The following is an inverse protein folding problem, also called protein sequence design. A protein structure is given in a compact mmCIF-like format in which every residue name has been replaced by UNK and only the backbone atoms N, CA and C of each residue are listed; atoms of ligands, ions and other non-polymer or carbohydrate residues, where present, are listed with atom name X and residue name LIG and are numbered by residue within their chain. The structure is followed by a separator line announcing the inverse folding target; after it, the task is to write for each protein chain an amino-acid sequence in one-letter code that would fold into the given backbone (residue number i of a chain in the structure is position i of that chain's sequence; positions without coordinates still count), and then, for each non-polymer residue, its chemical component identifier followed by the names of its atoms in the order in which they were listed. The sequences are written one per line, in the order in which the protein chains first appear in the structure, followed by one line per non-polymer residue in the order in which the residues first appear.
data_IF_985964373811
#
_entry.id   IF_985964373811
#
_cell.length_a   1.000
_cell.length_b   1.000
_cell.length_c   1.000
_cell.angle_alpha   90.00
_cell.angle_beta   90.00
_cell.angle_gamma   90.00
#
_symmetry.space_group_name_H-M   'P 1'
#
loop_
_entity.id
_entity.type
_entity.pdbx_description
1 polymer ?
#
# COMPACT_ATOMS: atom_id res chain seq x y z
N UNK A 1 -21.67 -6.96 -14.23
CA UNK A 1 -19.82 -6.88 -14.20
C UNK A 1 -19.30 -6.62 -13.42
N UNK A 2 -18.92 -7.38 -12.29
CA UNK A 2 -18.58 -7.19 -10.77
C UNK A 2 -17.10 -7.95 -10.65
N UNK A 3 -16.79 -9.10 -11.10
CA UNK A 3 -16.27 -9.85 -10.89
C UNK A 3 -14.67 -10.16 -11.91
N UNK A 4 -14.46 -9.07 -12.39
CA UNK A 4 -13.26 -8.74 -13.41
C UNK A 4 -12.46 -8.01 -12.55
N UNK A 5 -11.95 -7.36 -11.53
CA UNK A 5 -11.17 -6.29 -10.69
C UNK A 5 -10.42 -6.60 -9.79
N UNK A 6 -11.20 -7.47 -8.73
CA UNK A 6 -10.15 -7.91 -8.20
C UNK A 6 -9.03 -8.88 -8.72
N UNK A 7 -9.23 -9.60 -9.27
CA UNK A 7 -8.25 -10.62 -10.21
C UNK A 7 -6.96 -9.69 -10.32
N UNK A 8 -7.34 -7.95 -11.18
CA UNK A 8 -5.80 -7.83 -11.22
C UNK A 8 -4.62 -7.01 -9.82
N UNK A 9 -5.43 -7.70 -8.60
CA UNK A 9 -4.18 -7.14 -7.54
C UNK A 9 -3.60 -8.31 -6.95
N UNK A 10 -4.13 -9.45 -7.02
CA UNK A 10 -3.43 -10.54 -6.38
C UNK A 10 -2.37 -11.03 -7.81
N UNK A 11 -2.76 -10.67 -8.94
CA UNK A 11 -1.65 -11.61 -9.98
C UNK A 11 -0.48 -10.70 -10.12
N UNK A 12 -0.39 -9.42 -10.15
CA UNK A 12 1.00 -8.57 -10.32
C UNK A 12 2.12 -9.19 -9.28
N UNK A 13 1.81 -9.18 -7.61
CA UNK A 13 2.28 -9.75 -6.36
C UNK A 13 3.36 -10.95 -7.18
N UNK A 14 3.16 -11.94 -7.76
CA UNK A 14 3.48 -12.95 -7.92
C UNK A 14 4.77 -13.16 -8.86
N UNK A 15 5.07 -12.10 -9.80
CA UNK A 15 6.51 -11.68 -10.18
C UNK A 15 7.77 -11.45 -10.01
N UNK A 16 7.75 -11.34 -8.13
CA UNK A 16 9.01 -10.47 -7.88
C UNK A 16 10.08 -11.83 -7.49
N UNK A 17 9.85 -12.50 -7.42
CA UNK A 17 11.05 -13.48 -7.47
C UNK A 17 12.32 -14.18 -8.20
N UNK A 18 12.18 -13.66 -9.47
CA UNK A 18 13.08 -14.32 -10.15
C UNK A 18 13.86 -13.55 -11.38
N UNK A 19 14.77 -12.81 -11.02
CA UNK A 19 15.47 -12.26 -12.47
C UNK A 19 17.04 -11.71 -12.01
N UNK A 20 18.08 -12.74 -11.46
CA UNK A 20 19.56 -11.99 -11.63
C UNK A 20 20.87 -11.41 -12.85
N UNK A 21 21.22 -10.62 -12.29
CA UNK A 21 22.66 -10.41 -12.97
C UNK A 21 23.42 -9.58 -14.01
N UNK A 22 24.09 -8.97 -14.06
CA UNK A 22 25.00 -8.12 -15.00
C UNK A 22 24.52 -6.92 -16.23
N UNK A 23 24.94 -6.20 -16.26
CA UNK A 23 25.40 -5.01 -16.83
C UNK A 23 24.73 -3.69 -16.48
N UNK A 24 25.80 -2.30 -16.41
CA UNK A 24 27.50 -2.50 -16.23
C UNK A 24 27.68 -1.11 -15.57
N UNK A 25 28.83 -1.19 -14.97
CA UNK A 25 29.53 -0.60 -13.76
C UNK A 25 28.75 0.76 -12.98
N UNK A 26 28.26 2.10 -14.18
CA UNK A 26 27.44 2.79 -13.97
C UNK A 26 26.00 2.78 -13.82
N UNK A 27 25.41 2.31 -14.37
CA UNK A 27 24.28 1.57 -14.85
C UNK A 27 24.01 0.50 -13.38
N UNK A 28 24.97 -0.49 -13.43
CA UNK A 28 24.96 -1.38 -12.24
C UNK A 28 24.96 -0.49 -10.79
N UNK A 29 25.28 0.64 -10.80
CA UNK A 29 25.56 1.24 -9.54
C UNK A 29 23.77 2.10 -9.11
N UNK A 30 23.30 2.59 -10.38
CA UNK A 30 22.34 3.01 -10.33
C UNK A 30 21.13 1.63 -9.67
N UNK A 31 21.45 0.50 -10.91
CA UNK A 31 20.57 -0.54 -10.38
C UNK A 31 20.67 -1.53 -8.91
N UNK A 32 22.10 -0.89 -8.75
CA UNK A 32 22.12 -1.42 -7.23
C UNK A 32 22.00 -0.53 -5.87
N UNK A 33 21.68 1.04 -5.83
CA UNK A 33 21.02 1.88 -5.38
C UNK A 33 19.19 1.56 -5.24
N UNK A 34 18.82 0.82 -6.34
CA UNK A 34 17.66 0.83 -7.05
C UNK A 34 16.86 -0.57 -6.19
N UNK A 35 17.94 -1.56 -6.93
CA UNK A 35 17.32 -2.95 -6.19
C UNK A 35 18.02 -3.12 -4.40
N UNK A 36 18.62 -2.78 -3.98
CA UNK A 36 18.65 -2.14 -2.09
C UNK A 36 17.45 -1.89 -1.68
N UNK A 37 17.59 -0.38 -2.37
CA UNK A 37 16.12 0.21 -2.11
C UNK A 37 14.83 -0.70 -2.07
N UNK A 38 14.45 -1.26 -2.94
CA UNK A 38 13.44 -2.15 -3.84
C UNK A 38 13.36 -3.75 -2.54
N UNK A 39 14.58 -4.02 -2.23
CA UNK A 39 14.92 -5.04 -1.38
C UNK A 39 14.17 -4.75 0.15
N UNK A 40 14.85 -3.74 0.20
CA UNK A 40 13.90 -2.91 2.12
C UNK A 40 12.38 -2.64 1.63
N UNK A 41 11.79 -2.38 0.41
CA UNK A 41 10.42 -2.48 0.07
C UNK A 41 9.89 -3.65 0.33
N UNK A 42 10.53 -4.74 -0.26
CA UNK A 42 10.23 -6.29 -0.51
C UNK A 42 9.98 -6.81 0.98
N UNK A 43 11.07 -6.13 1.78
CA UNK A 43 10.69 -6.96 3.40
C UNK A 43 10.00 -6.40 4.08
N UNK A 44 10.32 -4.46 4.34
CA UNK A 44 9.39 -3.72 5.31
C UNK A 44 8.08 -3.24 4.90
N UNK A 45 7.56 -3.00 3.58
CA UNK A 45 7.00 -1.89 2.98
C UNK A 45 5.83 -2.63 2.20
N UNK A 46 6.21 -3.50 1.38
CA UNK A 46 5.16 -4.62 0.42
C UNK A 46 4.34 -5.59 1.20
N UNK A 47 4.99 -5.69 2.30
CA UNK A 47 3.72 -6.86 3.16
C UNK A 47 2.30 -5.77 3.80
N UNK A 48 3.52 -4.82 4.41
CA UNK A 48 1.97 -3.82 4.71
C UNK A 48 1.08 -3.12 3.88
N UNK A 49 1.77 -2.71 2.06
CA UNK A 49 0.68 -2.66 1.68
C UNK A 49 -0.27 -3.68 1.05
N UNK A 50 0.31 -5.10 0.98
CA UNK A 50 -0.85 -5.92 0.70
C UNK A 50 -1.39 -6.16 2.25
N UNK A 51 -1.44 -6.19 2.69
CA UNK A 51 -2.18 -6.67 4.43
C UNK A 51 -2.96 -5.04 4.48
N UNK A 52 -2.52 -3.73 4.39
CA UNK A 52 -3.88 -2.70 4.08
C UNK A 52 -4.49 -3.25 3.00
N UNK A 53 -4.49 -3.81 1.60
CA UNK A 53 -5.24 -3.89 0.58
C UNK A 53 -6.18 -5.38 1.30
N UNK A 54 -5.68 -6.03 1.65
CA UNK A 54 -6.52 -7.27 2.05
C UNK A 54 -7.62 -6.33 3.07
N UNK A 55 -7.12 -5.70 4.21
CA UNK A 55 -8.41 -4.98 5.04
C UNK A 55 -9.36 -3.98 4.70
N UNK A 56 -8.80 -2.91 3.79
CA UNK A 56 -9.84 -2.51 2.68
C UNK A 56 -10.53 -3.53 2.21
N UNK A 57 -10.27 -4.43 1.93
CA UNK A 57 -11.25 -5.19 1.08
C UNK A 57 -12.08 -5.85 2.15
N UNK A 58 -11.69 -6.78 3.00
CA UNK A 58 -12.64 -6.70 4.30
C UNK A 58 -13.54 -5.82 4.88
N UNK A 59 -13.23 -4.76 4.69
CA UNK A 59 -14.43 -3.43 4.81
C UNK A 59 -15.32 -3.34 4.18
N UNK A 60 -14.64 -3.89 3.00
CA UNK A 60 -15.96 -3.70 1.51
C UNK A 60 -16.91 -4.71 1.80
N UNK A 61 -16.24 -5.88 1.68
CA UNK A 61 -17.12 -7.41 2.10
C UNK A 61 -18.10 -7.73 3.00
N UNK A 62 -17.70 -6.85 4.17
CA UNK A 62 -18.23 -6.43 5.35
C UNK A 62 -19.05 -5.92 5.50
N UNK A 63 -20.01 -5.47 4.59
CA UNK A 63 -20.78 -4.00 4.25
C UNK A 63 -22.10 -4.23 5.40
N UNK A 64 -22.79 -5.61 5.31
CA UNK A 64 -23.47 -5.58 6.15
C UNK A 64 -23.67 -5.56 8.14
N UNK A 65 -22.49 -6.22 8.26
CA UNK A 65 -21.91 -6.54 9.60
C UNK A 65 -20.72 -5.29 10.01
N UNK A 66 -20.56 -4.29 9.18
CA UNK A 66 -19.28 -3.77 9.67
C UNK A 66 -19.11 -3.42 10.96
N UNK A 67 -19.93 -2.70 11.87
CA UNK A 67 -20.16 -2.23 12.84
C UNK A 67 -19.60 -3.72 14.19
N UNK A 68 -20.10 -4.84 13.45
CA UNK A 68 -19.72 -6.11 14.70
C UNK A 68 -18.54 -6.14 13.97
N UNK A 69 -17.61 -5.97 12.93
CA UNK A 69 -16.73 -6.02 12.33
C UNK A 69 -15.50 -5.47 12.82
N UNK A 70 -15.80 -4.19 13.25
CA UNK A 70 -15.05 -3.17 13.98
C UNK A 70 -14.48 -3.56 15.25
N UNK A 71 -15.94 -3.90 16.03
CA UNK A 71 -15.30 -4.39 17.45
C UNK A 71 -15.04 -6.04 17.77
N UNK A 72 -15.25 -6.65 16.80
CA UNK A 72 -14.08 -7.85 16.98
C UNK A 72 -12.40 -7.22 16.47
N UNK A 73 -12.44 -7.15 15.06
CA UNK A 73 -11.29 -7.47 14.93
C UNK A 73 -10.49 -5.95 14.54
N UNK A 74 -11.29 -4.89 13.85
CA UNK A 74 -11.35 -4.27 12.63
C UNK A 74 -10.50 -3.50 13.00
N UNK A 75 -10.52 -2.33 14.31
CA UNK A 75 -10.08 -1.67 15.06
C UNK A 75 -8.70 -1.76 15.64
N UNK A 76 -8.41 -3.33 15.68
CA UNK A 76 -7.28 -3.99 16.15
C UNK A 76 -6.40 -4.23 15.04
N UNK A 77 -6.64 -4.61 14.04
CA UNK A 77 -5.73 -4.61 12.89
C UNK A 77 -5.60 -3.23 12.00
N UNK A 78 -6.71 -2.32 12.22
CA UNK A 78 -6.03 -1.05 11.75
C UNK A 78 -5.34 -0.26 12.57
N UNK A 79 -5.32 -0.54 13.62
CA UNK A 79 -4.01 0.12 14.80
C UNK A 79 -2.54 -1.12 14.37
N UNK A 80 -2.50 -1.56 14.29
CA UNK A 80 -1.45 -2.71 13.63
C UNK A 80 -0.57 -2.27 12.43
N UNK A 81 -1.68 -2.19 11.35
CA UNK A 81 -1.37 -1.38 9.98
C UNK A 81 -0.87 0.17 10.59
N UNK A 82 -1.34 1.10 11.30
CA UNK A 82 -0.86 2.45 11.66
C UNK A 82 0.50 2.26 12.36
N UNK A 83 0.77 1.48 12.83
CA UNK A 83 2.37 1.29 13.67
C UNK A 83 3.24 0.82 13.17
N UNK A 84 2.93 -0.32 11.64
CA UNK A 84 4.29 -0.85 10.76
C UNK A 84 4.27 -0.16 10.10
N UNK A 85 3.26 1.41 9.27
CA UNK A 85 3.83 2.38 8.75
C UNK A 85 3.86 2.64 9.23
N UNK A 86 3.79 3.25 10.14
CA UNK A 86 4.76 4.49 11.62
C UNK A 86 6.39 4.01 11.24
N UNK A 87 6.75 2.78 11.78
CA UNK A 87 7.89 2.01 11.65
C UNK A 87 8.75 1.64 10.28
N UNK A 88 7.97 1.42 8.96
CA UNK A 88 8.80 1.58 7.91
C UNK A 88 8.91 3.11 7.32
N UNK A 89 7.62 4.27 7.21
CA UNK A 89 8.34 5.12 7.14
C UNK A 89 9.11 5.73 7.49
N UNK A 90 9.13 5.68 8.90
CA UNK A 90 11.09 6.33 9.44
C UNK A 90 11.90 5.86 9.12
N UNK A 91 12.21 3.80 9.00
CA UNK A 91 13.05 3.43 7.95
C UNK A 91 13.28 3.96 6.79
N UNK A 92 12.28 4.24 6.00
CA UNK A 92 12.22 4.73 4.51
C UNK A 92 12.66 5.92 4.38
N UNK A 93 12.07 7.09 5.29
CA UNK A 93 13.16 8.48 5.60
C UNK A 93 14.41 8.21 5.90
N UNK A 94 14.89 7.25 6.82
CA UNK A 94 16.36 7.42 7.26
C UNK A 94 17.37 6.73 6.39
N UNK A 95 16.75 5.88 5.47
CA UNK A 95 17.68 5.03 3.84
C UNK A 95 18.11 6.15 3.05
N UNK A 96 19.36 6.56 3.12
CA UNK A 96 20.06 7.20 2.03
C UNK A 96 19.96 6.37 0.35
N UNK A 97 19.41 7.18 -0.62
CA UNK A 97 19.57 7.04 -1.73
C UNK A 97 20.02 7.82 -2.88
N UNK A 98 20.70 7.68 -4.07
CA UNK A 98 21.76 8.57 -4.46
C UNK A 98 21.16 8.83 -5.78
N UNK A 99 20.29 8.43 -6.49
CA UNK A 99 20.29 8.32 -7.97
C UNK A 99 18.68 8.67 -8.25
N UNK A 100 18.11 8.98 -9.41
CA UNK A 100 16.97 10.41 -9.57
C UNK A 100 15.91 9.27 -9.28
N UNK A 101 16.17 7.86 -9.92
CA UNK A 101 14.89 7.05 -10.06
C UNK A 101 14.43 6.29 -8.72
N UNK A 102 15.62 6.36 -8.03
CA UNK A 102 15.60 5.80 -6.14
C UNK A 102 14.92 6.71 -5.59
N UNK A 103 14.96 8.00 -5.75
CA UNK A 103 14.63 9.28 -5.04
C UNK A 103 13.03 9.00 -5.53
N UNK A 104 12.69 9.01 -6.94
CA UNK A 104 11.19 8.75 -7.56
C UNK A 104 10.49 7.75 -6.70
N UNK A 105 11.19 6.81 -6.93
CA UNK A 105 10.46 5.33 -5.88
C UNK A 105 10.13 5.64 -4.80
N UNK A 106 11.27 6.54 -3.22
CA UNK A 106 11.29 6.49 -2.35
C UNK A 106 9.95 7.96 -1.65
N UNK A 107 10.22 8.52 -2.69
CA UNK A 107 9.07 9.83 -2.99
C UNK A 107 7.79 9.61 -2.92
N UNK A 108 7.65 8.21 -4.18
CA UNK A 108 6.18 7.53 -4.21
C UNK A 108 5.57 6.76 -3.21
N UNK A 109 6.95 6.02 -2.50
CA UNK A 109 6.51 5.33 -1.40
C UNK A 109 5.89 6.19 -0.16
N UNK A 110 6.75 7.45 0.12
CA UNK A 110 6.44 7.99 1.54
C UNK A 110 4.80 8.66 0.81
N UNK A 111 4.51 9.17 -0.18
CA UNK A 111 3.39 9.25 -0.42
C UNK A 111 1.87 8.31 -0.67
N UNK A 112 2.65 7.30 -0.48
CA UNK A 112 2.08 5.68 -0.72
C UNK A 112 1.52 6.06 1.01
N UNK A 113 2.66 5.64 1.54
CA UNK A 113 2.40 5.73 3.25
C UNK A 113 1.73 6.28 3.96
N UNK A 114 1.75 7.58 3.79
CA UNK A 114 1.17 9.16 3.83
C UNK A 114 -0.54 8.90 3.83
N UNK A 115 -0.74 8.81 2.46
CA UNK A 115 -2.10 8.71 2.18
C UNK A 115 -3.04 7.29 3.16
N UNK A 116 -2.11 6.32 3.07
CA UNK A 116 -2.77 5.04 3.88
C UNK A 116 -2.89 5.62 5.28
N UNK A 117 -1.81 6.27 5.91
CA UNK A 117 -2.13 6.47 7.44
C UNK A 117 -3.16 7.39 7.42
N UNK A 118 -3.72 8.25 6.78
CA UNK A 118 -4.32 9.05 6.90
C UNK A 118 -6.19 8.65 6.51
N UNK A 119 -6.09 7.91 5.22
CA UNK A 119 -7.06 6.81 5.28
C UNK A 119 -7.61 5.84 6.54
N UNK A 120 -6.93 5.13 6.97
CA UNK A 120 -6.81 4.24 8.16
C UNK A 120 -7.44 5.28 9.44
N UNK A 121 -6.69 6.48 9.93
CA UNK A 121 -7.19 7.64 10.73
C UNK A 121 -8.19 7.88 10.38
N UNK A 122 -8.75 7.79 9.24
CA UNK A 122 -10.11 8.37 9.15
C UNK A 122 -11.12 7.34 8.91
N UNK A 123 -11.10 6.28 8.75
CA UNK A 123 -11.95 5.05 9.02
C UNK A 123 -11.67 4.68 10.50
N UNK A 124 -10.62 4.75 10.84
CA UNK A 124 -10.72 4.32 12.66
C UNK A 124 -11.65 5.40 13.32
N UNK A 125 -11.69 6.63 13.22
CA UNK A 125 -12.63 7.60 13.33
C UNK A 125 -13.89 7.79 13.18
N UNK A 126 -14.58 7.50 11.90
CA UNK A 126 -15.98 7.36 11.26
C UNK A 126 -16.58 6.10 11.89
N UNK A 127 -15.90 4.94 12.22
CA UNK A 127 -16.70 3.49 12.67
C UNK A 127 -17.99 3.32 12.65
N UNK A 128 -18.65 3.35 11.35
CA UNK A 128 -19.88 3.20 11.01
C UNK A 128 -21.02 2.14 12.14
N UNK A 129 -22.29 3.12 12.37
CA UNK A 129 -23.05 1.93 13.21
C UNK A 129 -23.80 0.82 11.88
N UNK A 130 -24.12 0.04 11.81
CA UNK A 130 -24.75 -0.97 11.33
C UNK A 130 -25.82 -0.31 11.09
N UNK A 131 -26.44 0.45 12.26
CA UNK A 131 -27.69 1.03 12.12
C UNK A 131 -27.93 2.43 11.53
N UNK A 132 -26.69 3.05 11.49
CA UNK A 132 -26.74 4.43 10.46
C UNK A 132 -26.85 4.24 9.11
N UNK A 133 -27.16 5.41 8.21
CA UNK A 133 -27.25 4.50 6.68
C UNK A 133 -26.35 5.65 6.10
N UNK A 134 -26.32 7.43 6.49
CA UNK A 134 -25.96 8.31 6.13
C UNK A 134 -24.05 8.20 6.91
N UNK A 135 -23.97 7.50 8.03
CA UNK A 135 -22.81 7.75 8.69
C UNK A 135 -22.14 6.47 7.56
N UNK A 136 -22.83 5.35 7.03
CA UNK A 136 -22.45 4.13 6.21
C UNK A 136 -21.70 4.90 4.66
N UNK A 137 -22.89 5.52 4.15
CA UNK A 137 -22.79 6.32 3.02
C UNK A 137 -21.32 7.03 3.13
N UNK A 138 -21.30 7.97 4.03
CA UNK A 138 -20.08 8.95 4.18
C UNK A 138 -18.55 7.97 4.47
N UNK A 139 -18.80 6.46 5.12
CA UNK A 139 -17.72 5.73 5.27
C UNK A 139 -17.44 4.86 4.17
N UNK A 140 -18.04 4.95 3.49
CA UNK A 140 -18.05 3.93 1.90
C UNK A 140 -17.41 4.91 1.01
N UNK A 141 -18.08 6.19 1.14
CA UNK A 141 -17.47 7.32 0.00
C UNK A 141 -16.42 7.92 0.27
N UNK A 142 -15.53 7.45 1.86
CA UNK A 142 -14.44 7.87 1.99
C UNK A 142 -12.64 7.05 2.02
N UNK A 143 -13.69 5.66 2.26
CA UNK A 143 -13.00 4.12 1.88
C UNK A 143 -13.06 4.58 0.03
N UNK A 144 -13.76 4.52 -0.61
CA UNK A 144 -13.95 4.20 -2.49
C UNK A 144 -12.51 5.53 -2.88
N UNK A 145 -12.78 6.73 -2.09
CA UNK A 145 -11.79 8.08 -2.89
C UNK A 145 -10.72 7.47 -1.97
N UNK A 146 -10.21 6.98 -0.72
CA UNK A 146 -9.15 6.75 -0.69
C UNK A 146 -8.34 5.40 -1.38
N UNK A 147 -9.27 4.35 -1.58
CA UNK A 147 -8.43 3.49 -2.09
C UNK A 147 -8.21 3.62 -3.80
N UNK A 148 -8.92 4.38 -4.41
CA UNK A 148 -8.98 4.58 -5.84
C UNK A 148 -7.44 5.39 -5.29
N UNK A 149 -6.85 6.80 -4.67
CA UNK A 149 -6.23 7.35 -4.29
C UNK A 149 -4.70 6.48 -4.18
N UNK A 150 -4.88 5.49 -3.14
CA UNK A 150 -3.69 4.78 -2.75
C UNK A 150 -3.85 3.83 -4.68
N UNK A 151 -4.44 3.01 -5.35
CA UNK A 151 -4.71 2.57 -6.56
C UNK A 151 -4.26 3.23 -7.45
N UNK A 152 -4.30 4.99 -7.52
CA UNK A 152 -2.85 5.55 -8.41
C UNK A 152 -1.37 5.54 -8.16
N UNK A 153 -1.45 5.67 -7.02
CA UNK A 153 0.19 5.61 -6.23
C UNK A 153 0.80 4.38 -6.46
N UNK A 154 0.09 2.97 -6.37
CA UNK A 154 0.62 1.76 -6.64
C UNK A 154 0.81 1.81 -7.91
N UNK A 155 -0.19 2.02 -9.25
CA UNK A 155 0.19 2.21 -10.68
C UNK A 155 1.23 3.13 -10.88
N UNK A 156 1.59 4.14 -10.01
CA UNK A 156 2.80 5.20 -10.89
C UNK A 156 4.43 4.45 -9.80
N UNK A 157 4.35 3.85 -8.72
CA UNK A 157 4.77 2.97 -8.36
C UNK A 157 5.69 2.10 -8.94
N UNK A 158 4.66 0.93 -9.72
CA UNK A 158 4.54 -0.20 -10.57
C UNK A 158 5.62 0.16 -11.95
N UNK A 159 4.79 1.29 -12.16
CA UNK A 159 5.71 2.26 -13.30
C UNK A 159 6.93 2.37 -13.33
N UNK A 160 7.56 2.98 -12.18
CA UNK A 160 9.16 3.34 -11.55
C UNK A 160 9.33 1.52 -11.51
N UNK A 161 8.79 0.84 -10.58
CA UNK A 161 9.64 -0.41 -10.94
C UNK A 161 9.94 -1.10 -11.88
N UNK A 162 8.48 -1.09 -13.00
CA UNK A 162 9.15 -1.97 -14.26
C UNK A 162 9.77 -1.19 -15.27
N UNK A 163 10.77 -0.57 -15.03
CA UNK A 163 11.59 0.43 -15.99
C UNK A 163 12.87 -0.15 -15.44
N UNK A 164 13.22 -0.83 -14.28
CA UNK A 164 14.60 -2.15 -14.44
C UNK A 164 14.09 -3.74 -14.16
N UNK A 165 13.13 -3.94 -15.04
CA UNK A 165 12.73 -5.27 -15.02
C UNK A 165 12.44 -5.52 -16.84
N UNK A 166 12.87 -4.78 -17.83
CA UNK A 166 12.67 -4.58 -19.44
C UNK A 166 14.00 -5.07 -19.92
#
# INVERSE_FOLDING_TARGET
MKKKIIIAISSVVVMLIAGLVIWINDTNKKAEDFFAFRELLDEDFFPILRDSGDYFDTLIERENDIGIYFVEDGYEVNLKLKSRLKEVKDVVIKTDVKYEDTHALKKNVLTTISEMEDLLGSLYTMSPSQYDFEARKIFYDLLGRGTEGLSKQVREMNEILGEYYK
#
